data_IF_216707547737
#
_entry.id   IF_216707547737
#
_cell.length_a   1.000
_cell.length_b   1.000
_cell.length_c   1.000
_cell.angle_alpha   90.00
_cell.angle_beta   90.00
_cell.angle_gamma   90.00
#
_symmetry.space_group_name_H-M   'P 1'
#
loop_
_entity.id
_entity.type
_entity.pdbx_description
1 polymer ?
#
# COMPACT_ATOMS: atom_id res chain seq x y z
N UNK A 1 -13.49 6.50 -12.90
CA UNK A 1 -13.36 5.38 -12.48
C UNK A 1 -13.98 5.15 -11.24
N UNK A 2 -15.02 3.75 -11.39
CA UNK A 2 -16.25 3.87 -9.94
C UNK A 2 -15.01 2.89 -9.45
N UNK A 3 -15.29 2.73 -8.02
CA UNK A 3 -15.06 1.72 -7.33
C UNK A 3 -15.66 1.37 -5.57
N UNK A 4 -16.09 0.48 -5.92
CA UNK A 4 -17.01 -0.17 -4.63
C UNK A 4 -16.36 -1.62 -3.73
N UNK A 5 -17.24 -1.66 -2.39
CA UNK A 5 -16.95 -2.57 -1.84
C UNK A 5 -18.16 -3.39 -1.13
N UNK A 6 -18.03 -4.26 -2.02
CA UNK A 6 -19.03 -5.46 -1.40
C UNK A 6 -18.99 -6.76 -0.75
N UNK A 7 -19.37 -6.29 0.79
CA UNK A 7 -19.27 -7.15 1.88
C UNK A 7 -20.64 -8.35 2.17
N UNK A 8 -20.62 -9.37 1.44
CA UNK A 8 -22.22 -10.12 1.71
C UNK A 8 -21.91 -11.14 2.43
N UNK A 9 -22.34 -10.71 4.04
CA UNK A 9 -22.39 -11.26 4.92
C UNK A 9 -23.22 -12.66 5.40
N UNK A 10 -23.56 -13.22 4.27
CA UNK A 10 -24.68 -14.44 3.74
C UNK A 10 -25.67 -13.80 3.11
N UNK A 11 -25.98 -12.49 2.65
CA UNK A 11 -27.09 -12.13 1.97
C UNK A 11 -26.82 -11.76 0.45
N UNK A 12 -27.29 -11.47 -0.82
CA UNK A 12 -26.84 -11.29 -1.84
C UNK A 12 -26.99 -9.35 -1.95
N UNK A 13 -25.79 -8.80 -2.29
CA UNK A 13 -25.19 -7.21 -2.44
C UNK A 13 -25.67 -7.17 -3.95
N UNK A 14 -26.06 -6.45 -4.38
CA UNK A 14 -25.59 -5.42 -5.73
C UNK A 14 -25.57 -4.34 -5.86
N UNK A 15 -24.57 -3.84 -6.77
CA UNK A 15 -24.43 -2.42 -6.75
C UNK A 15 -24.17 -2.05 -8.56
N UNK A 16 -25.14 -1.00 -8.76
CA UNK A 16 -25.49 -0.69 -10.16
C UNK A 16 -24.26 0.63 -10.83
N UNK A 17 -23.79 0.40 -11.75
CA UNK A 17 -22.72 1.90 -12.31
C UNK A 17 -22.71 2.12 -13.01
N UNK A 18 -23.15 3.59 -13.24
CA UNK A 18 -23.46 3.78 -14.44
C UNK A 18 -22.12 4.73 -15.12
N UNK A 19 -21.87 4.24 -16.19
CA UNK A 19 -20.97 5.16 -17.48
C UNK A 19 -21.48 6.00 -18.21
N UNK A 20 -21.38 7.02 -17.72
CA UNK A 20 -21.63 8.64 -18.75
C UNK A 20 -20.29 8.55 -19.55
N UNK A 21 -20.40 8.70 -21.11
CA UNK A 21 -19.36 9.30 -21.68
C UNK A 21 -18.89 10.97 -22.21
N UNK A 22 -18.54 11.38 -22.28
CA UNK A 22 -18.59 13.15 -22.91
C UNK A 22 -19.00 13.15 -23.92
N UNK A 23 -19.52 14.11 -24.71
CA UNK A 23 -19.76 14.37 -25.76
C UNK A 23 -18.93 14.08 -27.09
N UNK A 24 -17.81 14.60 -26.94
CA UNK A 24 -16.67 14.65 -27.83
C UNK A 24 -16.04 12.94 -27.98
N UNK A 25 -16.75 11.55 -27.55
CA UNK A 25 -16.16 10.49 -28.22
C UNK A 25 -16.30 10.15 -28.90
N UNK A 26 -14.80 9.74 -29.39
CA UNK A 26 -14.23 8.96 -30.89
C UNK A 26 -15.28 7.67 -30.77
N UNK A 27 -15.86 7.37 -32.00
CA UNK A 27 -16.30 6.10 -32.47
C UNK A 27 -15.45 4.85 -32.36
N UNK A 28 -15.88 4.00 -31.83
CA UNK A 28 -15.29 2.81 -31.47
C UNK A 28 -13.84 3.22 -30.05
N UNK A 29 -13.43 4.24 -29.76
CA UNK A 29 -12.81 4.55 -28.64
C UNK A 29 -13.33 4.12 -27.56
N UNK A 30 -14.16 4.02 -26.88
CA UNK A 30 -15.00 3.42 -25.62
C UNK A 30 -14.23 2.09 -24.89
N UNK A 31 -13.94 2.56 -23.99
CA UNK A 31 -13.44 0.67 -23.64
C UNK A 31 -13.69 0.96 -22.01
N UNK A 32 -14.51 -0.14 -21.26
CA UNK A 32 -14.75 -0.43 -20.16
C UNK A 32 -13.83 -1.26 -19.61
N UNK A 33 -13.74 -1.61 -18.37
CA UNK A 33 -13.24 -2.57 -17.85
C UNK A 33 -13.39 -3.20 -16.12
N UNK A 34 -13.87 -3.82 -15.84
CA UNK A 34 -14.15 -4.50 -14.34
C UNK A 34 -13.18 -5.14 -13.91
N UNK A 35 -12.61 -4.81 -12.77
CA UNK A 35 -11.95 -5.43 -12.23
C UNK A 35 -12.33 -6.06 -10.48
N UNK A 36 -12.25 -7.35 -10.40
CA UNK A 36 -12.54 -7.77 -8.71
C UNK A 36 -11.46 -7.87 -7.98
N UNK A 37 -11.52 -7.79 -6.84
CA UNK A 37 -10.76 -8.31 -6.15
C UNK A 37 -11.58 -8.82 -4.84
N UNK A 38 -10.84 -9.99 -4.11
CA UNK A 38 -11.77 -9.97 -2.69
C UNK A 38 -10.80 -9.69 -1.58
N UNK A 39 -9.80 -8.94 -1.60
CA UNK A 39 -8.89 -8.55 -0.61
C UNK A 39 -7.92 -7.30 -0.63
N UNK A 40 -8.19 -5.78 -0.27
CA UNK A 40 -7.67 -4.51 -0.85
C UNK A 40 -6.17 -4.77 -0.89
N UNK A 41 -5.58 -5.87 0.25
CA UNK A 41 -4.01 -5.66 0.29
C UNK A 41 -3.72 -6.97 -0.71
N UNK A 42 -4.29 -8.18 -1.09
CA UNK A 42 -4.22 -9.29 -2.16
C UNK A 42 -3.79 -9.32 -3.36
N UNK A 43 -4.00 -7.74 -3.89
CA UNK A 43 -3.17 -7.79 -5.44
C UNK A 43 -1.58 -6.77 -5.11
N UNK A 44 -1.90 -5.93 -3.90
CA UNK A 44 -0.43 -5.55 -3.77
C UNK A 44 0.72 -6.76 -3.01
N UNK A 45 0.26 -7.79 -2.35
CA UNK A 45 1.02 -8.70 -1.89
C UNK A 45 1.75 -9.94 -3.18
N UNK A 46 0.52 -10.03 -4.53
CA UNK A 46 0.79 -10.91 -4.93
C UNK A 46 2.57 -10.66 -6.03
N UNK A 47 3.25 -8.86 -5.45
CA UNK A 47 4.03 -8.37 -5.95
C UNK A 47 4.95 -8.04 -4.37
N UNK A 48 5.30 -8.90 -3.36
CA UNK A 48 5.76 -8.77 -2.50
C UNK A 48 7.42 -7.99 -2.66
N UNK A 49 8.16 -9.00 -3.31
CA UNK A 49 9.00 -7.74 -3.60
C UNK A 49 9.22 -6.67 -4.22
N UNK A 50 8.25 -5.95 -4.76
CA UNK A 50 8.03 -4.91 -5.09
C UNK A 50 7.33 -3.74 -3.82
N UNK A 51 6.65 -4.55 -2.83
CA UNK A 51 6.10 -3.95 -2.04
C UNK A 51 6.65 -3.76 -0.69
N UNK A 52 7.90 -4.87 -0.52
CA UNK A 52 9.12 -4.56 1.01
C UNK A 52 10.35 -4.21 0.42
N UNK A 53 10.18 -2.38 -0.32
CA UNK A 53 11.49 -2.22 -0.63
C UNK A 53 12.28 -1.77 0.72
N UNK A 54 13.42 -1.62 0.52
CA UNK A 54 13.93 -0.84 1.59
C UNK A 54 14.07 0.23 1.96
N UNK A 55 13.84 1.07 2.98
CA UNK A 55 13.41 1.86 3.09
C UNK A 55 15.10 3.37 2.95
N UNK A 56 14.64 4.24 1.79
CA UNK A 56 15.56 5.33 1.26
C UNK A 56 15.19 6.42 1.26
N UNK A 57 16.03 7.66 1.08
CA UNK A 57 15.70 8.92 0.81
C UNK A 57 15.61 10.11 1.92
N UNK A 58 15.06 11.01 2.05
CA UNK A 58 14.83 11.73 2.64
C UNK A 58 13.83 11.11 4.12
N UNK A 59 13.68 12.21 5.05
CA UNK A 59 12.97 11.79 6.16
C UNK A 59 11.77 11.60 5.65
N UNK A 60 11.27 12.27 4.84
CA UNK A 60 9.41 12.15 4.41
C UNK A 60 9.42 10.71 3.42
N UNK A 61 10.50 10.38 2.32
CA UNK A 61 10.94 9.14 1.46
C UNK A 61 10.81 8.33 2.55
N UNK A 62 11.53 8.23 3.15
CA UNK A 62 12.00 7.20 4.38
C UNK A 62 10.65 6.02 4.71
N UNK A 63 9.43 7.45 5.45
CA UNK A 63 8.71 6.88 6.11
C UNK A 63 7.35 6.75 5.12
N UNK A 64 7.39 6.98 3.80
CA UNK A 64 6.54 6.57 2.73
C UNK A 64 6.86 5.17 2.52
N UNK A 65 8.28 4.58 2.38
CA UNK A 65 8.08 3.46 2.23
C UNK A 65 8.10 2.17 4.02
N UNK A 66 8.67 2.92 4.71
CA UNK A 66 8.30 2.27 6.11
C UNK A 66 6.94 1.86 6.30
N UNK A 67 6.30 2.80 6.16
CA UNK A 67 4.90 2.71 6.95
C UNK A 67 4.18 1.43 6.23
N UNK A 68 4.17 1.42 5.27
CA UNK A 68 3.62 0.14 4.25
C UNK A 68 4.31 -1.12 4.59
N UNK A 69 5.83 -1.48 5.04
CA UNK A 69 6.16 -2.36 5.16
C UNK A 69 5.78 -2.74 6.47
N UNK A 70 5.57 -1.88 7.66
CA UNK A 70 4.71 -2.37 8.80
C UNK A 70 3.52 -3.15 8.55
N UNK A 71 2.93 -2.63 7.67
CA UNK A 71 0.92 -2.73 7.48
C UNK A 71 1.64 -4.31 6.95
N UNK A 72 2.43 -4.34 5.56
CA UNK A 72 2.33 -5.26 5.02
C UNK A 72 2.79 -6.54 6.14
N UNK A 73 3.77 -6.24 6.92
CA UNK A 73 3.93 -7.41 7.80
C UNK A 73 2.74 -8.04 8.53
N UNK A 74 2.19 -6.90 9.27
CA UNK A 74 1.01 -7.27 10.25
C UNK A 74 -0.33 -8.04 9.64
N UNK A 75 -0.58 -7.48 8.40
CA UNK A 75 -1.31 -8.12 7.80
C UNK A 75 -1.05 -9.52 7.50
N UNK A 76 0.34 -9.87 6.91
CA UNK A 76 0.60 -11.69 6.52
C UNK A 76 0.81 -11.81 7.80
N UNK A 77 0.83 -11.38 8.90
CA UNK A 77 0.50 -11.97 10.11
C UNK A 77 -0.65 -12.29 10.52
N UNK A 78 -1.64 -11.84 10.72
CA UNK A 78 -2.73 -11.38 10.44
C UNK A 78 -3.92 -12.75 9.77
N UNK A 79 -3.22 -12.74 8.39
CA UNK A 79 -3.80 -13.74 7.32
C UNK A 79 -2.99 -15.20 7.32
N UNK A 80 -1.99 -15.24 8.36
CA UNK A 80 -1.64 -16.45 8.51
C UNK A 80 -0.33 -16.55 7.65
N UNK A 81 -0.43 -15.67 5.87
CA UNK A 81 0.75 -16.17 4.96
C UNK A 81 1.84 -15.46 5.77
N UNK A 82 2.46 -15.40 6.74
CA UNK A 82 4.13 -15.05 6.89
C UNK A 82 4.85 -16.17 7.24
N UNK A 83 6.01 -16.14 5.96
CA UNK A 83 7.10 -16.78 6.46
C UNK A 83 8.15 -16.60 6.66
N UNK A 84 9.00 -17.35 7.87
CA UNK A 84 10.55 -16.64 8.20
C UNK A 84 11.49 -16.07 7.33
N UNK A 85 11.27 -16.12 5.87
CA UNK A 85 12.07 -15.68 5.25
C UNK A 85 11.91 -13.93 4.93
N UNK A 86 10.37 -14.28 4.74
CA UNK A 86 9.66 -12.57 4.66
C UNK A 86 9.78 -11.58 5.92
N UNK A 87 9.40 -12.33 6.98
CA UNK A 87 9.73 -12.10 8.63
C UNK A 87 11.46 -11.03 8.74
N UNK A 88 12.39 -12.17 8.15
CA UNK A 88 13.37 -12.15 8.79
C UNK A 88 14.07 -10.46 7.69
N UNK A 89 13.50 -10.73 6.27
CA UNK A 89 14.09 -9.49 5.42
C UNK A 89 13.45 -8.49 5.65
N UNK A 90 11.70 -8.62 6.10
CA UNK A 90 10.88 -7.24 6.53
C UNK A 90 11.37 -6.61 7.90
N UNK A 91 11.96 -7.33 8.45
CA UNK A 91 12.76 -6.86 9.98
C UNK A 91 13.87 -6.30 9.75
N UNK A 92 14.67 -6.65 8.73
CA UNK A 92 15.91 -5.98 8.71
C UNK A 92 15.69 -4.87 7.99
N UNK A 93 14.67 -4.86 7.00
CA UNK A 93 14.17 -3.32 6.70
C UNK A 93 14.06 -2.40 7.58
N UNK A 94 13.06 -2.73 8.42
CA UNK A 94 12.55 -1.97 9.24
C UNK A 94 12.98 -1.25 10.58
N UNK A 95 14.05 -2.13 10.76
CA UNK A 95 15.17 -1.70 11.96
C UNK A 95 16.55 -0.37 11.06
N UNK A 96 16.65 -0.74 9.87
CA UNK A 96 17.47 -0.14 9.10
C UNK A 96 16.75 1.14 8.87
N UNK A 97 15.23 1.28 8.35
CA UNK A 97 14.17 2.52 8.15
C UNK A 97 14.08 3.25 9.29
N UNK A 98 14.28 2.57 10.57
CA UNK A 98 14.02 3.39 11.75
C UNK A 98 14.95 4.00 11.95
N UNK A 99 16.30 3.18 12.01
CA UNK A 99 17.56 4.08 12.28
C UNK A 99 17.78 5.34 11.34
N UNK A 100 17.30 4.48 10.54
CA UNK A 100 17.72 6.52 9.27
C UNK A 100 16.76 7.38 9.44
N UNK A 101 14.95 6.76 10.03
CA UNK A 101 14.58 8.19 10.57
C UNK A 101 14.77 8.65 12.00
N UNK A 102 15.52 7.94 12.22
CA UNK A 102 16.05 8.79 13.73
C UNK A 102 17.25 9.66 13.38
N UNK A 103 17.67 10.06 12.13
CA UNK A 103 18.39 10.93 11.61
C UNK A 103 17.72 12.25 11.42
N UNK A 104 16.53 12.20 11.02
CA UNK A 104 15.65 13.31 11.00
C UNK A 104 14.94 13.84 12.51
N UNK A 105 15.59 13.49 13.85
CA UNK A 105 14.65 13.25 15.06
C UNK A 105 15.34 14.92 15.37
N UNK A 106 14.73 15.74 15.73
CA UNK A 106 15.53 16.84 16.53
C UNK A 106 15.44 16.67 18.29
N UNK A 107 16.45 17.26 18.86
CA UNK A 107 16.18 17.08 20.32
C UNK A 107 15.25 17.06 20.97
N UNK A 108 14.07 18.24 20.33
CA UNK A 108 13.12 18.77 21.22
C UNK A 108 12.18 17.45 20.49
N UNK A 109 12.14 16.25 19.66
CA UNK A 109 11.72 15.43 19.61
C UNK A 109 10.49 15.69 18.14
N UNK A 110 10.79 16.36 17.74
CA UNK A 110 10.10 16.63 16.33
C UNK A 110 10.40 15.83 15.45
N UNK A 111 10.06 15.85 14.14
CA UNK A 111 10.89 15.17 12.77
C UNK A 111 10.56 16.21 11.81
N UNK A 112 11.44 16.25 10.72
CA UNK A 112 11.66 16.95 9.57
C UNK A 112 11.92 16.19 8.09
N UNK A 113 11.69 17.12 7.30
CA UNK A 113 11.83 16.13 5.66
C UNK A 113 13.52 15.95 6.25
N UNK A 114 14.28 17.14 6.07
CA UNK A 114 15.42 17.17 5.88
C UNK A 114 16.78 17.16 7.50
N UNK A 115 15.81 16.99 8.53
CA UNK A 115 16.57 17.03 9.61
C UNK A 115 17.36 18.34 10.26
N UNK A 116 18.59 18.24 10.74
CA UNK A 116 19.41 19.65 10.53
C UNK A 116 20.38 19.38 9.02
N UNK A 117 20.52 20.29 9.11
CA UNK A 117 21.27 20.58 8.01
C UNK A 117 22.61 21.13 8.51
#
# INVERSE_FOLDING_TARGET
TKCGLLCPKGDSLSEEVDLTLPEDVIEGSAISSVSVIGDILGRALKNLDGLLPMPYGCGEQNMAVLSPNIYILQYLENTKQLTSAIREKATGFLKRGYQRQLNYRHPAGAYSTFGYG
#
